data_IF_208249924873
#
_entry.id   IF_208249924873
#
_cell.length_a   1.000
_cell.length_b   1.000
_cell.length_c   1.000
_cell.angle_alpha   90.00
_cell.angle_beta   90.00
_cell.angle_gamma   90.00
#
_symmetry.space_group_name_H-M   'P 1'
#
loop_
_entity.id
_entity.type
_entity.pdbx_description
1 polymer ?
#
# COMPACT_ATOMS: atom_id res chain seq x y z
N UNK A 1 13.53 2.08 0.29
CA UNK A 1 14.08 2.92 1.27
C UNK A 1 14.29 2.40 2.85
N UNK A 2 13.45 1.07 3.09
CA UNK A 2 13.37 0.32 4.39
C UNK A 2 14.33 -0.38 4.71
N UNK A 3 14.85 -0.80 3.30
CA UNK A 3 15.49 -2.50 3.20
C UNK A 3 16.95 -2.02 4.15
N UNK A 4 17.40 -0.45 5.10
CA UNK A 4 18.25 0.00 5.48
C UNK A 4 18.36 0.31 7.10
N UNK A 5 16.56 -0.12 7.48
CA UNK A 5 16.22 -0.08 8.82
C UNK A 5 16.88 -1.21 9.68
N UNK A 6 17.34 -1.24 10.51
CA UNK A 6 16.80 -2.61 11.67
C UNK A 6 15.61 -3.40 11.64
N UNK A 7 15.59 -4.50 11.49
CA UNK A 7 14.56 -6.01 11.19
C UNK A 7 13.78 -5.56 12.71
N UNK A 8 14.43 -4.99 13.99
CA UNK A 8 13.98 -5.06 15.02
C UNK A 8 12.99 -3.76 14.81
N UNK A 9 12.98 -2.53 14.77
CA UNK A 9 12.41 -1.27 14.07
C UNK A 9 11.23 -1.52 13.67
N UNK A 10 11.11 -2.28 12.50
CA UNK A 10 9.82 -2.81 11.27
C UNK A 10 9.14 -3.82 11.72
N UNK A 11 10.32 -4.62 12.43
CA UNK A 11 8.78 -5.43 13.00
C UNK A 11 7.21 -5.44 14.25
N UNK A 12 7.73 -3.99 14.63
CA UNK A 12 6.44 -4.02 15.81
C UNK A 12 5.59 -3.00 14.68
N UNK A 13 5.79 -2.67 13.07
CA UNK A 13 5.69 -1.75 12.39
C UNK A 13 4.74 -2.28 12.04
N UNK A 14 4.98 -3.88 11.15
CA UNK A 14 4.08 -5.32 10.08
C UNK A 14 3.22 -5.76 11.22
N UNK A 15 3.59 -6.08 12.86
CA UNK A 15 2.63 -6.24 12.99
C UNK A 15 1.41 -5.44 13.33
N UNK A 16 1.28 -4.24 13.29
CA UNK A 16 0.16 -3.36 13.30
C UNK A 16 -0.59 -3.09 11.84
N UNK A 17 0.06 -3.34 10.98
CA UNK A 17 -0.64 -3.72 9.49
C UNK A 17 -1.31 -4.81 9.44
N UNK A 18 -2.44 -4.39 9.18
CA UNK A 18 -3.94 -5.97 9.38
C UNK A 18 -2.88 -7.24 8.05
N UNK A 19 -2.62 -6.52 7.08
CA UNK A 19 -2.09 -7.59 5.66
C UNK A 19 -0.98 -8.59 6.79
N UNK A 20 -0.18 -7.87 7.59
CA UNK A 20 1.07 -8.53 8.43
C UNK A 20 2.45 -8.65 7.34
N UNK A 21 2.77 -7.33 6.45
CA UNK A 21 3.74 -7.17 5.71
C UNK A 21 3.93 -5.78 5.72
N UNK A 22 5.11 -5.21 4.89
CA UNK A 22 5.68 -3.91 4.08
C UNK A 22 4.84 -3.92 2.77
N UNK A 23 4.17 -2.86 2.63
CA UNK A 23 3.88 -2.52 0.94
C UNK A 23 4.95 -2.35 0.25
N UNK A 24 4.73 -3.11 -1.17
CA UNK A 24 5.85 -2.81 -1.89
C UNK A 24 5.92 -2.31 -3.24
N UNK A 25 6.76 -1.66 -4.14
CA UNK A 25 5.99 -0.75 -5.11
C UNK A 25 4.98 -1.10 -5.81
N UNK A 26 5.13 -1.83 -6.20
CA UNK A 26 3.92 -3.12 -6.77
C UNK A 26 2.54 -2.76 -6.75
N UNK A 27 2.27 -2.42 -4.92
CA UNK A 27 1.02 -2.54 -4.60
C UNK A 27 0.40 -1.48 -5.23
N UNK A 28 1.16 -0.16 -5.30
CA UNK A 28 1.00 1.10 -5.62
C UNK A 28 0.63 1.55 -7.17
N UNK A 29 1.66 0.42 -7.62
CA UNK A 29 1.67 0.51 -8.80
C UNK A 29 0.45 -0.28 -9.28
N UNK A 30 0.21 -1.24 -9.22
CA UNK A 30 -0.98 -2.03 -9.80
C UNK A 30 -2.33 -1.18 -9.45
N UNK A 31 -2.77 -0.30 -8.19
CA UNK A 31 -3.44 -0.04 -8.10
C UNK A 31 -3.82 1.59 -9.15
N UNK A 32 -3.16 1.89 -8.80
CA UNK A 32 -2.41 3.51 -10.33
C UNK A 32 -2.87 2.73 -11.92
N UNK A 33 -2.14 1.75 -11.98
CA UNK A 33 -2.57 0.66 -12.85
C UNK A 33 -4.08 0.49 -13.72
N UNK A 34 -4.71 0.00 -12.51
CA UNK A 34 -6.21 -0.20 -12.65
C UNK A 34 -6.68 1.38 -12.83
N UNK A 35 -6.80 2.40 -11.82
CA UNK A 35 -7.37 3.56 -12.27
C UNK A 35 -6.97 4.69 -12.96
N UNK A 36 -5.90 4.11 -13.71
CA UNK A 36 -5.59 4.59 -15.21
C UNK A 36 -6.15 3.94 -16.23
N UNK A 37 -6.85 2.52 -16.09
CA UNK A 37 -7.44 2.37 -17.09
C UNK A 37 -9.02 2.03 -17.75
N UNK A 38 -9.10 1.56 -18.50
CA UNK A 38 -10.43 1.60 -19.62
C UNK A 38 -11.74 1.22 -18.29
N UNK A 39 -11.84 0.57 -17.29
CA UNK A 39 -12.19 -0.31 -16.68
C UNK A 39 -12.45 0.62 -15.48
N UNK A 40 -11.63 1.33 -15.12
CA UNK A 40 -12.17 2.28 -14.07
C UNK A 40 -12.92 4.13 -14.52
N UNK A 41 -13.06 3.90 -15.69
CA UNK A 41 -13.85 5.07 -16.11
C UNK A 41 -14.66 5.62 -15.72
N UNK A 42 -15.45 5.31 -14.74
CA UNK A 42 -16.60 5.18 -14.20
C UNK A 42 -16.16 6.12 -12.71
N UNK A 43 -14.98 5.71 -12.30
CA UNK A 43 -14.57 6.69 -10.97
C UNK A 43 -13.76 7.51 -11.32
N UNK A 44 -14.44 8.21 -10.03
CA UNK A 44 -13.92 9.60 -10.22
C UNK A 44 -14.03 10.62 -8.68
N UNK A 45 -13.09 11.35 -8.37
CA UNK A 45 -13.39 12.19 -7.14
C UNK A 45 -13.27 11.16 -5.61
N UNK A 46 -12.88 10.32 -6.19
CA UNK A 46 -12.19 9.09 -4.65
C UNK A 46 -10.58 9.26 -4.61
N UNK A 47 -10.02 8.88 -3.15
CA UNK A 47 -9.40 8.56 -2.46
C UNK A 47 -8.99 6.99 -2.61
N UNK A 48 -8.24 6.23 -3.48
CA UNK A 48 -8.19 4.67 -2.89
C UNK A 48 -6.78 4.58 -1.93
N UNK A 49 -7.07 4.33 -0.83
CA UNK A 49 -5.83 3.91 0.04
C UNK A 49 -5.52 2.30 -0.39
N UNK A 50 -4.17 2.64 -0.40
CA UNK A 50 -3.30 1.39 -0.63
C UNK A 50 -2.63 1.21 0.31
N UNK A 51 -2.42 0.81 1.63
CA UNK A 51 -1.79 0.79 2.88
C UNK A 51 -2.16 -0.40 3.55
N UNK A 52 -2.04 -1.84 3.24
CA UNK A 52 -2.57 -2.70 3.77
C UNK A 52 -3.68 -2.53 4.76
N UNK A 53 -4.22 -1.41 5.31
CA UNK A 53 -5.05 -1.11 6.36
C UNK A 53 -4.24 -0.72 7.32
N UNK A 54 -2.99 -0.39 7.06
CA UNK A 54 -2.44 0.34 8.29
C UNK A 54 -3.05 1.44 8.69
N UNK A 55 -3.46 1.57 10.11
CA UNK A 55 -3.60 2.66 10.52
C UNK A 55 -3.17 3.66 10.71
N UNK A 56 -3.69 4.58 10.22
CA UNK A 56 -3.22 6.46 10.04
C UNK A 56 -3.48 7.18 11.11
#
# INVERSE_FOLDING_TARGET
>A
MMKAVPKEVIEPMIERIPLRRLGQPEDIANAFVFLASDEASYITGVILSVDGMARS
#
